data_IF_294137848281
#
_entry.id   IF_294137848281
#
_cell.length_a   1.000
_cell.length_b   1.000
_cell.length_c   1.000
_cell.angle_alpha   90.00
_cell.angle_beta   90.00
_cell.angle_gamma   90.00
#
_symmetry.space_group_name_H-M   'P 1'
#
loop_
_entity.id
_entity.type
_entity.pdbx_description
1 polymer ?
#
# COMPACT_ATOMS: atom_id res chain seq x y z
N UNK A 1 2.84 53.10 -16.98
CA UNK A 1 2.35 53.15 -15.47
C UNK A 1 3.49 52.43 -14.85
N UNK A 2 3.41 53.15 -13.87
CA UNK A 2 4.27 52.34 -12.36
C UNK A 2 3.58 51.24 -11.82
N UNK A 3 3.82 50.20 -12.04
CA UNK A 3 3.82 48.82 -10.96
C UNK A 3 4.38 48.98 -9.52
N UNK A 4 3.40 48.83 -8.39
CA UNK A 4 3.19 48.60 -7.43
C UNK A 4 4.01 47.45 -7.00
N UNK A 5 5.66 47.44 -6.66
CA UNK A 5 6.06 46.22 -6.31
C UNK A 5 6.00 45.48 -5.04
N UNK A 6 6.57 44.27 -4.73
CA UNK A 6 6.78 44.23 -3.33
C UNK A 6 6.27 44.90 -1.88
N UNK A 7 6.54 45.73 -0.97
CA UNK A 7 5.91 46.39 -0.09
C UNK A 7 4.67 46.90 -0.73
N UNK A 8 4.90 47.65 -1.52
CA UNK A 8 3.71 48.37 -2.14
C UNK A 8 3.13 47.86 -2.94
N UNK A 9 2.74 46.03 -3.18
CA UNK A 9 1.76 45.99 -4.21
C UNK A 9 0.55 46.31 -3.72
N UNK A 10 -0.24 46.40 -4.89
CA UNK A 10 -1.94 46.78 -4.12
C UNK A 10 -2.60 45.01 -4.99
N UNK A 11 -3.44 45.02 -4.28
CA UNK A 11 -4.90 44.05 -4.95
C UNK A 11 -6.00 44.80 -4.81
N UNK A 12 -7.10 44.26 -5.76
CA UNK A 12 -8.68 45.02 -5.44
C UNK A 12 -8.99 43.94 -4.57
N UNK A 13 -9.96 44.74 -3.93
CA UNK A 13 -10.79 43.92 -2.87
C UNK A 13 -12.08 43.39 -3.72
N UNK A 14 -12.34 41.93 -3.67
CA UNK A 14 -13.58 41.42 -4.44
C UNK A 14 -15.20 42.04 -3.64
N UNK A 15 -14.95 42.96 -2.50
CA UNK A 15 -16.16 43.69 -2.10
C UNK A 15 -16.24 44.78 -2.97
N UNK A 16 -15.41 45.75 -2.30
CA UNK A 16 -15.61 47.34 -2.96
C UNK A 16 -15.10 47.09 -4.52
N UNK A 17 -14.70 46.36 -5.05
CA UNK A 17 -13.86 47.30 -6.21
C UNK A 17 -12.58 48.13 -6.18
N UNK A 18 -11.57 48.41 -5.04
CA UNK A 18 -10.95 49.32 -4.66
C UNK A 18 -9.86 48.97 -4.49
N UNK A 19 -8.42 49.58 -4.81
CA UNK A 19 -7.20 48.87 -4.61
C UNK A 19 -6.58 48.83 -2.95
N UNK A 20 -5.87 48.12 -2.80
CA UNK A 20 -5.38 48.33 -0.97
C UNK A 20 -4.41 48.20 -1.16
N UNK A 21 -3.14 47.69 -0.04
CA UNK A 21 -2.02 47.14 -0.05
C UNK A 21 -2.44 45.81 0.32
N UNK A 22 -1.71 44.97 -0.66
CA UNK A 22 -1.30 43.82 -0.50
C UNK A 22 -1.28 42.83 1.19
N UNK A 23 -0.53 43.42 1.33
CA UNK A 23 -0.26 43.28 2.81
C UNK A 23 -1.29 43.07 4.30
N UNK A 24 -2.47 44.07 3.89
CA UNK A 24 -3.93 44.21 4.29
C UNK A 24 -4.90 43.32 3.86
N UNK A 25 -4.17 42.63 3.03
CA UNK A 25 -5.65 41.67 2.12
C UNK A 25 -6.09 40.90 3.37
N UNK A 26 -7.10 39.76 3.36
CA UNK A 26 -7.80 38.95 3.92
C UNK A 26 -8.70 38.04 3.31
N UNK A 27 -8.34 36.92 3.50
CA UNK A 27 -9.71 35.63 2.90
C UNK A 27 -10.41 35.48 3.98
N UNK A 28 -11.52 35.89 3.44
CA UNK A 28 -12.88 35.38 4.14
C UNK A 28 -13.55 34.20 4.27
N UNK A 29 -14.32 33.57 5.01
CA UNK A 29 -15.09 32.10 4.76
C UNK A 29 -15.26 31.51 3.50
N UNK A 30 -15.81 32.78 3.18
CA UNK A 30 -16.36 32.43 1.48
C UNK A 30 -15.37 32.32 0.42
N UNK A 31 -14.26 32.78 0.71
CA UNK A 31 -12.81 32.77 -0.34
C UNK A 31 -12.73 33.91 -0.88
N UNK A 32 -13.70 34.85 -0.80
CA UNK A 32 -13.05 35.98 -1.02
C UNK A 32 -12.08 36.78 -0.84
N UNK A 33 -11.56 37.66 -1.63
CA UNK A 33 -10.06 38.04 -0.93
C UNK A 33 -10.35 40.13 -0.86
N UNK A 34 -10.57 40.36 0.46
CA UNK A 34 -10.90 41.46 0.90
C UNK A 34 -9.66 42.18 1.85
N UNK A 35 -10.32 43.62 1.69
CA UNK A 35 -9.23 44.50 2.79
C UNK A 35 -9.49 44.35 4.42
N UNK A 36 -8.53 44.35 5.27
CA UNK A 36 -9.09 44.13 6.56
C UNK A 36 -10.74 45.14 7.21
N UNK A 37 -10.37 45.92 6.52
CA UNK A 37 -11.66 46.72 7.28
C UNK A 37 -12.66 46.50 6.69
N UNK A 38 -12.87 45.61 5.62
CA UNK A 38 -14.48 45.18 4.78
C UNK A 38 -14.35 43.73 5.67
N UNK A 39 -13.83 43.22 6.56
CA UNK A 39 -13.44 41.69 6.59
C UNK A 39 -14.80 41.28 7.37
N UNK A 40 -15.38 40.81 7.04
CA UNK A 40 -16.79 39.76 7.73
C UNK A 40 -16.65 38.60 8.41
N UNK A 41 -16.72 38.20 9.58
CA UNK A 41 -16.24 36.97 10.00
C UNK A 41 -18.03 35.97 9.64
N UNK A 42 -17.30 34.70 9.52
CA UNK A 42 -18.30 33.68 9.01
C UNK A 42 -19.94 33.51 10.48
N UNK A 43 -20.84 33.81 10.26
CA UNK A 43 -21.82 33.65 11.29
C UNK A 43 -22.02 32.27 11.71
N UNK A 44 -21.83 32.23 12.91
CA UNK A 44 -22.26 31.46 13.68
C UNK A 44 -23.32 29.93 13.22
N UNK A 45 -24.43 31.06 12.94
CA UNK A 45 -25.38 29.89 11.87
C UNK A 45 -25.26 29.04 11.11
N UNK A 46 -24.17 29.56 10.41
CA UNK A 46 -24.04 28.99 8.81
C UNK A 46 -22.72 27.48 9.12
N UNK A 47 -22.19 27.40 10.79
CA UNK A 47 -21.81 26.18 10.51
C UNK A 47 -22.56 25.30 11.28
N UNK A 48 -22.69 23.70 10.82
CA UNK A 48 -23.48 22.82 11.29
C UNK A 48 -22.98 22.79 13.09
N UNK A 49 -23.88 22.76 13.88
CA UNK A 49 -23.34 21.82 14.83
C UNK A 49 -23.10 20.45 14.71
N UNK A 50 -21.77 19.87 15.54
CA UNK A 50 -21.18 18.47 15.23
C UNK A 50 -22.29 18.34 16.27
N UNK A 51 -22.67 16.72 15.75
CA UNK A 51 -23.33 15.31 16.71
C UNK A 51 -22.43 14.59 16.90
N UNK A 52 -22.15 14.28 17.81
CA UNK A 52 -21.44 12.87 18.17
C UNK A 52 -21.74 11.43 17.09
N UNK A 53 -23.03 11.43 17.08
CA UNK A 53 -23.70 10.47 16.03
C UNK A 53 -23.81 10.72 14.79
N UNK A 54 -23.38 11.57 14.35
CA UNK A 54 -23.25 12.12 12.77
C UNK A 54 -22.25 12.05 12.53
N UNK A 55 -21.60 11.76 11.16
CA UNK A 55 -20.55 11.97 11.47
C UNK A 55 -20.51 13.16 10.18
N UNK A 56 -21.59 13.04 9.47
CA UNK A 56 -21.69 14.62 8.00
C UNK A 56 -21.88 15.92 9.05
N UNK A 57 -22.15 16.05 10.28
CA UNK A 57 -22.27 17.23 11.12
C UNK A 57 -20.28 17.82 11.59
N UNK A 58 -19.29 16.76 11.02
CA UNK A 58 -18.43 17.17 11.48
C UNK A 58 -17.72 18.27 10.49
N UNK A 59 -16.89 18.89 10.73
CA UNK A 59 -15.60 19.43 9.91
C UNK A 59 -14.39 18.84 9.95
N UNK A 60 -13.88 18.55 8.69
CA UNK A 60 -12.39 17.59 8.76
C UNK A 60 -12.43 16.31 9.18
N UNK A 61 -13.66 15.71 9.22
CA UNK A 61 -13.82 14.35 9.92
C UNK A 61 -12.70 13.50 9.00
N UNK A 62 -11.91 12.65 10.03
CA UNK A 62 -10.86 11.82 9.53
C UNK A 62 -11.21 10.86 10.12
N UNK A 63 -12.04 9.98 9.69
CA UNK A 63 -12.61 8.32 10.19
C UNK A 63 -10.56 7.41 9.78
N UNK A 64 -10.28 6.47 11.40
CA UNK A 64 -10.04 5.69 10.74
C UNK A 64 -10.26 4.66 9.35
N UNK A 65 -9.39 4.39 8.76
CA UNK A 65 -9.31 3.90 7.71
C UNK A 65 -8.75 2.50 7.50
N UNK A 66 -9.62 1.53 7.92
CA UNK A 66 -8.92 0.03 7.55
C UNK A 66 -8.83 -0.16 6.66
N UNK A 67 -7.88 -0.57 5.97
CA UNK A 67 -7.94 -1.13 4.13
C UNK A 67 -7.90 -2.49 4.15
N UNK A 68 -8.83 -3.17 3.61
CA UNK A 68 -8.67 -4.50 3.35
C UNK A 68 -7.43 -5.21 3.03
N UNK A 69 -7.04 -6.40 3.28
CA UNK A 69 -6.21 -6.89 3.28
C UNK A 69 -5.70 -7.74 1.38
N UNK A 70 -4.84 -6.78 1.04
CA UNK A 70 -4.65 -7.40 -0.33
C UNK A 70 -3.57 -8.35 -0.68
N UNK A 71 -3.82 -9.10 -2.01
CA UNK A 71 -2.06 -9.83 -2.84
C UNK A 71 -1.15 -8.60 -2.89
N UNK A 72 -0.13 -8.79 -2.46
CA UNK A 72 1.60 -8.27 -2.64
C UNK A 72 1.45 -9.08 -4.25
N UNK A 73 2.16 -8.46 -5.39
CA UNK A 73 2.63 -8.78 -6.58
C UNK A 73 3.99 -8.77 -5.90
N UNK A 74 4.47 -10.18 -6.29
CA UNK A 74 6.15 -10.35 -6.61
C UNK A 74 6.57 -10.09 -7.65
N UNK A 75 7.85 -9.92 -7.36
CA UNK A 75 9.32 -9.92 -8.54
C UNK A 75 8.86 -11.01 -9.41
N UNK A 76 9.00 -11.15 -10.78
CA UNK A 76 9.52 -12.05 -11.74
C UNK A 76 10.26 -13.20 -10.98
N UNK A 77 9.92 -14.58 -11.30
CA UNK A 77 10.87 -15.53 -10.52
C UNK A 77 11.27 -15.48 -9.12
N UNK A 78 10.07 -15.35 -8.16
CA UNK A 78 10.48 -14.65 -7.39
C UNK A 78 10.82 -15.82 -6.00
N UNK A 79 10.87 -17.36 -6.48
CA UNK A 79 11.01 -18.69 -5.75
C UNK A 79 12.31 -18.71 -5.93
N UNK A 80 12.87 -19.64 -5.06
CA UNK A 80 14.33 -20.39 -5.22
C UNK A 80 14.11 -21.38 -4.68
N UNK A 81 14.85 -22.70 -4.52
CA UNK A 81 14.74 -23.40 -4.02
C UNK A 81 16.02 -23.83 -3.03
N UNK A 82 15.88 -24.13 -2.40
CA UNK A 82 17.17 -24.49 -1.03
C UNK A 82 18.29 -25.27 -1.83
N UNK A 83 17.95 -26.72 -1.52
CA UNK A 83 18.70 -27.77 -2.14
C UNK A 83 17.62 -29.08 -2.75
N UNK A 84 18.53 -30.16 -3.18
CA UNK A 84 17.97 -30.97 -3.87
C UNK A 84 17.04 -31.99 -2.91
N UNK A 85 16.39 -32.33 -3.26
CA UNK A 85 15.34 -33.76 -2.13
C UNK A 85 14.32 -32.31 -1.20
N UNK A 86 15.10 -31.05 -0.65
CA UNK A 86 14.70 -29.66 -0.03
C UNK A 86 12.97 -29.63 -0.64
N UNK A 87 12.22 -29.29 0.83
CA UNK A 87 10.90 -28.60 0.03
C UNK A 87 10.86 -27.31 0.39
N UNK A 88 12.42 -26.85 1.09
CA UNK A 88 12.47 -25.59 1.77
C UNK A 88 12.55 -24.63 0.22
N UNK A 89 11.46 -23.76 0.07
CA UNK A 89 11.90 -22.11 -1.22
C UNK A 89 12.13 -20.52 -0.01
N UNK A 90 13.31 -20.61 -0.98
CA UNK A 90 12.81 -19.05 -0.69
C UNK A 90 12.39 -18.11 -1.64
N UNK A 91 11.64 -17.04 -1.09
CA UNK A 91 10.99 -16.16 -1.85
C UNK A 91 11.60 -14.94 -1.38
N UNK A 92 12.35 -14.06 -2.66
CA UNK A 92 12.67 -13.13 -2.48
C UNK A 92 11.43 -11.62 -3.07
N UNK A 93 11.33 -10.82 -2.02
CA UNK A 93 10.29 -9.83 -2.16
C UNK A 93 10.77 -8.76 -1.28
N UNK A 94 11.56 -7.77 -2.12
CA UNK A 94 11.58 -6.67 -1.63
C UNK A 94 11.10 -5.49 -0.55
N UNK A 95 10.98 -5.37 0.42
CA UNK A 95 9.97 -4.52 1.53
C UNK A 95 9.05 -5.22 1.72
N UNK A 96 8.56 -6.47 2.33
CA UNK A 96 7.49 -7.51 1.99
C UNK A 96 6.34 -6.74 3.07
N UNK A 97 7.14 -6.41 4.05
CA UNK A 97 6.58 -5.88 5.37
C UNK A 97 5.80 -7.91 5.65
N UNK A 98 5.30 -8.30 5.60
CA UNK A 98 4.79 -9.72 5.50
C UNK A 98 5.51 -10.13 7.43
N UNK A 99 4.30 -10.50 8.20
CA UNK A 99 4.49 -10.99 9.37
C UNK A 99 5.38 -12.45 9.44
N UNK A 100 6.81 -12.70 10.51
CA UNK A 100 7.04 -13.40 10.66
C UNK A 100 5.86 -15.07 11.24
N UNK A 101 5.74 -16.33 11.23
CA UNK A 101 4.73 -17.05 11.51
C UNK A 101 3.35 -16.87 11.28
N UNK A 102 3.64 -16.20 10.82
CA UNK A 102 1.95 -15.81 9.27
C UNK A 102 1.77 -17.24 8.17
N UNK A 103 0.64 -16.96 7.98
CA UNK A 103 0.00 -17.97 7.19
C UNK A 103 -0.28 -16.79 5.63
N UNK A 104 0.03 -17.26 4.68
CA UNK A 104 0.10 -16.70 3.72
C UNK A 104 -0.25 -17.54 2.28
N UNK A 105 -0.94 -17.29 1.27
CA UNK A 105 -1.15 -18.15 0.21
C UNK A 105 -0.49 -17.52 -0.96
N UNK A 106 0.18 -18.30 -2.06
CA UNK A 106 0.74 -18.00 -3.02
C UNK A 106 -0.53 -18.21 -4.39
N UNK A 107 -0.34 -17.11 -5.49
CA UNK A 107 -0.97 -17.07 -6.38
C UNK A 107 -0.59 -16.77 -7.50
N UNK A 108 -1.16 -17.67 -8.97
CA UNK A 108 -0.09 -17.10 -9.93
C UNK A 108 -0.98 -16.26 -10.75
N UNK A 109 -1.08 -15.64 -12.37
CA UNK A 109 -1.83 -15.24 -12.81
C UNK A 109 -3.72 -15.05 -12.78
N UNK A 110 -4.13 -14.42 -13.05
CA UNK A 110 -5.50 -14.41 -12.98
C UNK A 110 -6.63 -14.90 -14.39
N UNK A 111 -6.62 -15.86 -13.94
CA UNK A 111 -7.98 -16.34 -15.13
C UNK A 111 -9.10 -15.58 -15.64
N UNK A 112 -9.08 -15.97 -16.89
CA UNK A 112 -10.46 -15.05 -17.76
C UNK A 112 -11.26 -15.08 -16.77
N UNK A 113 -11.99 -16.33 -15.97
CA UNK A 113 -13.38 -15.97 -14.96
C UNK A 113 -12.42 -15.40 -13.54
N UNK A 114 -11.51 -14.76 -13.59
CA UNK A 114 -11.62 -14.02 -12.34
C UNK A 114 -11.17 -14.65 -11.07
N UNK A 115 -11.00 -16.23 -11.41
CA UNK A 115 -9.86 -16.84 -10.19
C UNK A 115 -8.66 -16.78 -10.66
N UNK A 116 -7.44 -17.10 -9.37
CA UNK A 116 -6.14 -17.04 -9.33
C UNK A 116 -5.96 -18.52 -10.32
N UNK A 117 -4.76 -18.54 -11.33
CA UNK A 117 -3.99 -20.25 -11.31
C UNK A 117 -2.86 -20.06 -10.51
N UNK A 118 -1.86 -20.76 -10.91
CA UNK A 118 -1.04 -21.80 -9.87
C UNK A 118 0.36 -20.52 -10.60
N UNK A 119 1.67 -20.58 -9.59
CA UNK A 119 2.61 -20.39 -10.21
C UNK A 119 2.88 -21.14 -11.02
N UNK A 120 4.04 -21.08 -11.83
CA UNK A 120 4.82 -21.83 -12.65
C UNK A 120 5.74 -22.50 -11.81
N UNK A 121 5.56 -24.17 -12.55
CA UNK A 121 5.72 -25.18 -11.78
C UNK A 121 7.61 -24.85 -12.42
N UNK A 122 8.46 -25.39 -11.19
CA UNK A 122 10.26 -25.97 -11.50
C UNK A 122 10.29 -26.05 -10.45
N UNK A 123 12.03 -26.98 -11.14
CA UNK A 123 12.65 -27.41 -10.29
C UNK A 123 12.16 -28.83 -9.47
N UNK A 124 11.17 -28.91 -10.34
CA UNK A 124 10.36 -30.80 -9.64
C UNK A 124 8.76 -30.62 -8.71
N UNK A 125 8.98 -29.21 -8.47
CA UNK A 125 7.78 -28.44 -7.56
C UNK A 125 6.92 -28.05 -8.63
N UNK A 126 5.15 -28.47 -8.55
CA UNK A 126 4.25 -28.08 -9.20
C UNK A 126 4.30 -26.99 -8.92
N UNK A 127 3.46 -25.87 -9.63
CA UNK A 127 2.76 -24.51 -9.05
C UNK A 127 1.54 -24.66 -7.94
N UNK A 128 1.20 -26.09 -8.36
CA UNK A 128 -0.42 -26.19 -7.53
C UNK A 128 -0.43 -26.55 -6.33
N UNK A 129 1.42 -26.99 -6.32
CA UNK A 129 1.79 -27.36 -4.58
C UNK A 129 2.22 -26.05 -4.18
N UNK A 130 2.48 -24.92 -4.91
CA UNK A 130 2.89 -23.69 -3.70
C UNK A 130 1.41 -23.05 -4.11
N UNK A 131 0.77 -23.16 -4.96
CA UNK A 131 -0.14 -22.46 -4.50
C UNK A 131 -1.60 -22.81 -3.54
N UNK A 132 -1.02 -24.03 -2.58
CA UNK A 132 -1.60 -24.63 -1.39
C UNK A 132 -2.71 -23.56 -0.95
N UNK A 133 -3.91 -24.30 -1.43
CA UNK A 133 -5.37 -23.28 -0.84
C UNK A 133 -5.30 -23.06 0.29
N UNK A 134 -4.76 -23.82 1.54
CA UNK A 134 -4.50 -23.18 2.67
C UNK A 134 -3.31 -22.30 3.07
N UNK A 135 -2.40 -21.82 2.34
CA UNK A 135 -1.37 -21.59 2.13
C UNK A 135 -0.48 -21.92 3.07
N UNK A 136 0.91 -21.29 3.46
CA UNK A 136 2.02 -21.59 4.08
C UNK A 136 2.48 -20.85 5.53
N UNK A 137 2.79 -21.35 6.65
CA UNK A 137 3.31 -20.46 7.78
C UNK A 137 4.81 -20.04 7.05
N UNK A 138 4.85 -18.66 7.05
CA UNK A 138 6.20 -18.25 6.38
C UNK A 138 7.10 -17.85 7.44
N UNK A 139 8.27 -18.34 7.34
CA UNK A 139 9.72 -17.42 8.46
C UNK A 139 10.29 -16.22 7.53
N UNK A 140 10.24 -15.13 8.31
CA UNK A 140 11.05 -14.23 7.19
C UNK A 140 12.86 -14.67 7.84
N UNK A 141 12.97 -13.90 6.62
CA UNK A 141 14.61 -13.90 6.12
C UNK A 141 14.83 -15.27 5.53
N UNK A 142 16.02 -15.80 4.95
CA UNK A 142 16.84 -16.25 4.00
C UNK A 142 17.46 -17.95 4.58
N UNK A 143 16.71 -19.05 3.96
CA UNK A 143 17.18 -20.13 4.07
C UNK A 143 18.50 -20.52 3.44
N UNK A 144 19.97 -20.55 4.33
CA UNK A 144 21.01 -20.57 3.87
C UNK A 144 22.00 -21.40 4.81
N UNK A 145 22.56 -22.36 4.21
CA UNK A 145 23.57 -23.30 5.04
C UNK A 145 23.20 -24.33 5.87
N UNK A 146 21.92 -24.43 5.94
CA UNK A 146 20.81 -25.39 6.81
C UNK A 146 20.34 -24.60 8.05
N UNK A 147 20.44 -23.18 7.98
CA UNK A 147 20.00 -22.64 8.95
C UNK A 147 18.97 -21.13 8.21
N UNK A 148 18.52 -20.52 9.55
CA UNK A 148 17.65 -19.30 8.92
C UNK A 148 18.82 -18.43 9.54
N UNK A 149 19.18 -17.06 7.88
CA UNK A 149 19.38 -16.23 7.50
C UNK A 149 18.65 -14.60 8.37
N UNK A 150 18.69 -14.01 9.46
CA UNK A 150 18.10 -13.03 9.99
C UNK A 150 18.15 -11.73 9.23
N UNK A 151 19.36 -11.71 8.84
CA UNK A 151 19.96 -10.32 7.98
C UNK A 151 19.44 -9.79 6.98
N UNK A 152 18.44 -10.74 6.39
CA UNK A 152 17.32 -10.64 4.81
C UNK A 152 15.77 -10.90 5.62
N UNK A 153 15.93 -10.50 7.04
CA UNK A 153 14.22 -10.41 7.12
C UNK A 153 12.80 -9.44 6.57
N UNK A 154 14.00 -8.32 5.89
CA UNK A 154 13.28 -7.31 5.11
C UNK A 154 12.46 -7.68 3.66
N UNK A 155 13.25 -8.69 3.17
CA UNK A 155 13.47 -8.85 1.42
C UNK A 155 13.39 -10.20 1.23
N UNK A 156 13.47 -10.93 1.95
CA UNK A 156 12.83 -12.97 1.94
C UNK A 156 12.31 -13.24 3.23
N UNK A 157 11.85 -14.10 2.57
CA UNK A 157 11.26 -15.14 3.27
C UNK A 157 11.33 -16.52 3.27
N UNK A 158 10.86 -17.18 3.79
CA UNK A 158 11.47 -18.97 3.45
C UNK A 158 9.79 -19.98 3.77
N UNK A 159 9.33 -20.52 3.36
CA UNK A 159 8.39 -21.52 3.52
C UNK A 159 8.79 -23.45 2.84
N UNK A 160 8.12 -23.92 3.66
CA UNK A 160 8.20 -25.46 2.92
C UNK A 160 6.98 -26.22 2.40
N UNK A 161 7.30 -26.54 1.34
CA UNK A 161 6.43 -27.10 0.36
C UNK A 161 6.09 -28.75 1.10
N UNK A 162 4.48 -28.85 1.11
CA UNK A 162 4.12 -29.72 2.28
C UNK A 162 4.55 -31.61 1.06
N UNK A 163 4.25 -31.64 -0.08
CA UNK A 163 4.52 -32.79 -0.93
C UNK A 163 5.53 -32.64 -2.26
N UNK A 164 6.07 -32.17 -2.29
CA UNK A 164 6.92 -32.27 -3.22
C UNK A 164 8.47 -31.58 -2.98
N UNK A 165 10.02 -32.45 -3.11
CA UNK A 165 11.24 -31.81 -3.14
C UNK A 165 11.88 -31.03 -4.39
N UNK A 166 12.45 -30.40 -4.32
CA UNK A 166 13.48 -29.97 -5.78
C UNK A 166 14.01 -31.20 -6.20
N UNK A 167 13.99 -30.92 -7.11
CA UNK A 167 15.39 -31.89 -8.03
C UNK A 167 17.03 -31.77 -7.91
N UNK A 168 16.97 -30.64 -8.20
CA UNK A 168 18.64 -29.77 -8.33
C UNK A 168 18.80 -28.99 -7.11
N UNK A 169 18.16 -28.43 -6.57
CA UNK A 169 18.38 -27.21 -5.77
C UNK A 169 18.80 -25.82 -6.17
N UNK A 170 18.80 -24.99 -5.40
CA UNK A 170 19.37 -23.33 -5.88
C UNK A 170 18.56 -22.99 -7.28
N UNK A 171 17.69 -23.33 -8.01
CA UNK A 171 16.63 -22.61 -9.14
C UNK A 171 15.58 -22.45 -8.82
N UNK A 172 15.89 -20.96 -9.49
CA UNK A 172 14.63 -19.85 -9.90
C UNK A 172 13.90 -20.41 -10.40
N UNK A 173 12.47 -19.84 -10.01
CA UNK A 173 11.62 -19.67 -10.71
C UNK A 173 10.22 -19.42 -10.55
N UNK A 174 9.02 -19.96 -11.07
CA UNK A 174 7.62 -19.09 -10.04
C UNK A 174 6.84 -18.62 -11.24
N UNK A 175 8.16 -18.01 -12.70
CA UNK A 175 7.02 -17.15 -13.26
C UNK A 175 7.01 -15.65 -13.16
N UNK A 176 5.66 -15.25 -13.94
CA UNK A 176 5.07 -13.85 -13.64
C UNK A 176 3.81 -13.86 -13.93
N UNK A 177 2.95 -13.07 -13.72
CA UNK A 177 3.19 -12.30 -12.36
C UNK A 177 2.36 -13.33 -11.11
N UNK A 178 3.56 -13.45 -10.21
CA UNK A 178 2.78 -14.17 -8.57
C UNK A 178 2.45 -13.35 -7.84
N UNK A 179 1.87 -13.27 -6.70
CA UNK A 179 1.07 -12.83 -5.80
C UNK A 179 1.20 -13.57 -4.24
N UNK A 180 1.65 -12.82 -3.59
CA UNK A 180 1.51 -13.46 -1.97
C UNK A 180 0.29 -12.80 -1.05
N UNK A 181 -0.18 -13.79 -0.33
CA UNK A 181 -1.00 -12.11 0.22
C UNK A 181 -2.33 -13.49 1.06
N UNK A 182 -2.86 -12.84 1.89
CA UNK A 182 -3.99 -13.81 3.08
C UNK A 182 -4.33 -14.92 2.53
N UNK A 183 -4.84 -16.15 3.23
CA UNK A 183 -5.29 -17.14 2.60
C UNK A 183 -6.91 -16.79 2.10
N UNK A 184 -7.73 -16.38 2.48
CA UNK A 184 -8.89 -15.83 2.01
C UNK A 184 -8.77 -14.14 1.72
N UNK A 185 -8.85 -13.41 0.52
CA UNK A 185 -9.13 -11.94 -0.18
C UNK A 185 -10.31 -11.92 0.35
N UNK A 186 -10.49 -10.48 1.08
CA UNK A 186 -11.60 -9.77 1.24
C UNK A 186 -12.36 -9.54 -0.06
N UNK A 187 -13.62 -9.80 -0.76
CA UNK A 187 -14.51 -9.30 -1.44
C UNK A 187 -14.70 -7.44 -1.50
#
# INVERSE_FOLDING_TARGET
MAYARGKYAQEISDRSGMAFPYNEMVREWNGMFVHKSEYESKQPQLEPRPHGGDAQGLQNVRTDRTEKTVAQLLIPDPFTTYAASSGIINVHAPNHGLTNGSTYRFRGAPTVSGTYGDPVSFDGIAGSNIAYASGYAITTGKYVSGSRDTDFTTDWFYFTVNTNTATAGSVKGGGFPVSVGPVTLSA
#
